data_IF_517297285185
#
_entry.id   IF_517297285185
#
_cell.length_a   1.000
_cell.length_b   1.000
_cell.length_c   1.000
_cell.angle_alpha   90.00
_cell.angle_beta   90.00
_cell.angle_gamma   90.00
#
_symmetry.space_group_name_H-M   'P 1'
#
loop_
_entity.id
_entity.type
_entity.pdbx_description
1 polymer ?
#
# COMPACT_ATOMS: atom_id res chain seq x y z
N UNK A 1 -21.15 4.61 -7.90
CA UNK A 1 -20.06 2.88 -7.47
C UNK A 1 -18.82 3.82 -6.23
N UNK A 2 -18.63 4.74 -6.46
CA UNK A 2 -16.81 4.86 -6.22
C UNK A 2 -17.34 5.36 -5.12
N UNK A 3 -18.44 6.29 -4.25
CA UNK A 3 -18.93 6.59 -3.02
C UNK A 3 -18.75 5.44 -1.92
N UNK A 4 -19.33 4.19 -2.48
CA UNK A 4 -20.11 3.22 -2.28
C UNK A 4 -18.31 2.24 -1.69
N UNK A 5 -17.55 2.11 -2.59
CA UNK A 5 -16.21 1.93 -2.38
C UNK A 5 -15.15 2.45 -1.27
N UNK A 6 -15.21 4.36 -1.83
CA UNK A 6 -14.48 4.90 -0.98
C UNK A 6 -15.08 5.02 0.40
N UNK A 7 -16.72 4.21 0.79
CA UNK A 7 -17.25 4.39 2.23
C UNK A 7 -17.73 5.75 2.76
N UNK A 8 -17.46 6.98 1.35
CA UNK A 8 -17.77 8.15 1.48
C UNK A 8 -18.60 9.03 1.43
N UNK A 9 -19.67 9.44 1.56
CA UNK A 9 -20.90 10.26 0.95
C UNK A 9 -20.59 11.44 0.06
N UNK A 10 -19.70 11.65 -0.16
CA UNK A 10 -19.07 13.58 -0.04
C UNK A 10 -17.96 13.02 -1.34
N UNK A 11 -17.43 11.69 -1.57
CA UNK A 11 -16.10 11.56 -2.20
C UNK A 11 -16.98 11.59 -3.69
N UNK A 12 -16.00 12.77 -4.48
CA UNK A 12 -15.99 12.77 -6.22
C UNK A 12 -14.86 12.38 -6.88
N UNK A 13 -15.00 10.85 -7.55
CA UNK A 13 -14.11 10.91 -8.29
C UNK A 13 -13.70 11.61 -9.69
N UNK A 14 -14.43 12.59 -10.11
CA UNK A 14 -14.30 13.46 -10.78
C UNK A 14 -13.28 14.96 -10.45
N UNK A 15 -13.70 15.05 -8.90
CA UNK A 15 -12.45 15.80 -8.12
C UNK A 15 -11.36 15.74 -8.72
N UNK A 16 -10.94 14.09 -7.95
CA UNK A 16 -9.81 13.29 -8.11
C UNK A 16 -8.99 13.24 -9.62
N UNK A 17 -10.25 13.36 -10.54
CA UNK A 17 -9.23 13.22 -11.71
C UNK A 17 -9.39 14.59 -12.73
N UNK A 18 -9.86 15.46 -11.93
CA UNK A 18 -9.59 17.12 -12.06
C UNK A 18 -8.32 17.34 -11.48
N UNK A 19 -7.83 17.19 -10.66
CA UNK A 19 -6.64 16.90 -9.40
C UNK A 19 -5.47 16.61 -10.46
N UNK A 20 -5.58 15.25 -11.05
CA UNK A 20 -4.95 14.51 -11.76
C UNK A 20 -4.42 15.30 -13.35
N UNK A 21 -5.49 15.93 -13.90
CA UNK A 21 -5.23 16.90 -15.10
C UNK A 21 -4.46 17.81 -14.34
N UNK A 22 -4.56 18.39 -13.89
CA UNK A 22 -4.29 20.33 -13.30
C UNK A 22 -2.52 19.70 -12.85
N UNK A 23 -2.60 18.52 -12.26
CA UNK A 23 -0.91 18.29 -11.78
C UNK A 23 -0.12 18.06 -12.99
N UNK A 24 -0.56 17.30 -14.17
CA UNK A 24 0.08 17.20 -15.41
C UNK A 24 0.23 18.31 -16.16
N UNK A 25 -0.99 19.35 -16.05
CA UNK A 25 -0.99 20.74 -16.69
C UNK A 25 0.71 21.38 -16.33
N UNK A 26 0.37 21.49 -14.71
CA UNK A 26 1.67 22.33 -14.11
C UNK A 26 2.71 21.60 -14.02
N UNK A 27 2.81 20.57 -15.32
CA UNK A 27 4.40 20.02 -15.50
C UNK A 27 4.66 18.70 -14.74
N UNK A 28 4.07 18.44 -13.54
CA UNK A 28 4.17 17.27 -12.39
C UNK A 28 3.87 16.20 -12.88
N UNK A 29 4.95 15.10 -12.69
CA UNK A 29 4.77 13.86 -13.32
C UNK A 29 3.51 12.67 -12.23
N UNK A 30 2.79 12.19 -13.18
CA UNK A 30 1.41 11.53 -12.38
C UNK A 30 1.65 10.57 -12.93
N UNK A 31 1.40 9.46 -11.94
CA UNK A 31 0.92 7.70 -12.01
C UNK A 31 -0.14 7.50 -11.40
N UNK A 32 -1.46 7.32 -12.14
CA UNK A 32 -2.68 6.57 -11.91
C UNK A 32 -2.69 5.36 -11.46
N UNK A 33 -3.10 4.75 -10.15
CA UNK A 33 -2.68 3.46 -9.16
C UNK A 33 -4.20 3.38 -8.99
N UNK A 34 -5.52 3.16 -9.78
CA UNK A 34 -6.47 2.66 -9.38
C UNK A 34 -6.22 1.19 -8.70
N UNK A 35 -7.20 1.05 -8.06
CA UNK A 35 -7.18 -0.17 -7.05
C UNK A 35 -8.67 -1.25 -8.04
N UNK A 36 -8.10 -2.32 -8.75
CA UNK A 36 -9.43 -3.21 -9.53
C UNK A 36 -9.86 -4.22 -8.58
N UNK A 37 -11.20 -4.37 -8.42
CA UNK A 37 -11.81 -5.16 -8.02
C UNK A 37 -12.92 -6.31 -8.71
N UNK A 38 -12.56 -7.18 -9.32
CA UNK A 38 -13.22 -7.55 -10.16
C UNK A 38 -14.50 -8.07 -9.70
N UNK A 39 -15.27 -8.09 -10.78
CA UNK A 39 -16.82 -8.14 -11.34
C UNK A 39 -17.39 -6.94 -10.45
N UNK A 40 -16.69 -5.64 -10.19
CA UNK A 40 -17.27 -4.31 -9.73
C UNK A 40 -16.79 -3.37 -10.64
N UNK A 41 -15.38 -3.24 -10.81
CA UNK A 41 -14.81 -2.05 -12.04
C UNK A 41 -13.79 -2.64 -12.83
N UNK A 42 -13.30 -3.96 -13.14
CA UNK A 42 -12.16 -4.48 -14.48
C UNK A 42 -12.66 -3.89 -15.21
N UNK A 43 -14.07 -3.89 -15.47
CA UNK A 43 -14.76 -3.39 -16.55
C UNK A 43 -13.88 -1.92 -17.50
N UNK A 44 -13.74 -0.74 -16.06
CA UNK A 44 -13.61 0.46 -16.45
C UNK A 44 -11.83 0.71 -16.71
N UNK A 45 -11.01 -0.62 -16.58
CA UNK A 45 -9.78 -0.03 -16.57
C UNK A 45 -8.83 0.68 -18.06
N UNK A 46 -9.98 -0.18 -19.30
CA UNK A 46 -9.39 0.77 -20.45
C UNK A 46 -10.15 2.38 -20.47
N UNK A 47 -10.86 2.45 -19.67
CA UNK A 47 -11.43 3.76 -19.75
C UNK A 47 -10.29 4.87 -18.77
N UNK A 48 -9.39 3.94 -17.64
CA UNK A 48 -8.71 4.68 -17.38
C UNK A 48 -7.43 4.68 -18.12
N UNK A 49 -7.17 4.33 -19.01
CA UNK A 49 -6.33 3.84 -19.76
C UNK A 49 -5.84 5.08 -20.50
N UNK A 50 -7.23 5.05 -21.46
CA UNK A 50 -7.47 6.07 -22.27
C UNK A 50 -7.43 8.11 -21.85
N UNK A 51 -8.17 8.03 -20.37
CA UNK A 51 -8.14 8.73 -19.34
C UNK A 51 -6.74 8.81 -18.98
N UNK A 52 -5.78 8.47 -18.89
CA UNK A 52 -4.14 8.42 -18.61
C UNK A 52 -3.74 8.90 -20.41
N UNK A 53 -3.67 8.29 -21.39
CA UNK A 53 -3.58 9.01 -22.44
C UNK A 53 -3.57 10.47 -22.82
N UNK A 54 -4.95 10.48 -22.47
CA UNK A 54 -5.67 12.16 -22.60
C UNK A 54 -5.04 13.50 -21.95
N UNK A 55 -4.64 13.04 -20.62
CA UNK A 55 -3.94 13.95 -20.13
C UNK A 55 -3.01 13.87 -19.79
N UNK A 56 -1.89 13.20 -20.50
CA UNK A 56 -0.45 12.71 -20.80
C UNK A 56 0.03 12.40 -19.37
N UNK A 57 -0.48 11.32 -18.51
CA UNK A 57 -0.02 10.95 -17.21
C UNK A 57 1.08 9.88 -17.84
N UNK A 58 2.44 9.97 -17.02
CA UNK A 58 3.16 9.54 -17.48
C UNK A 58 4.36 9.71 -17.79
N UNK A 59 6.01 10.53 -17.69
CA UNK A 59 6.59 10.62 -18.28
C UNK A 59 7.84 10.57 -17.42
N UNK A 60 8.70 10.60 -16.91
CA UNK A 60 9.86 9.77 -16.51
C UNK A 60 9.61 8.69 -15.47
N UNK A 61 8.22 8.62 -14.82
CA UNK A 61 7.48 7.17 -14.29
C UNK A 61 6.30 6.61 -15.34
N UNK A 62 6.23 5.43 -15.14
CA UNK A 62 4.80 5.01 -15.87
C UNK A 62 3.41 5.48 -15.15
N UNK A 63 2.86 5.93 -16.93
CA UNK A 63 1.28 6.52 -16.46
C UNK A 63 0.42 6.00 -15.77
N UNK A 64 0.24 4.44 -15.47
CA UNK A 64 -0.69 3.84 -14.53
C UNK A 64 -0.01 2.39 -13.58
N UNK A 65 -0.21 2.41 -12.65
CA UNK A 65 -0.41 1.43 -11.77
C UNK A 65 -1.19 0.56 -11.50
N UNK A 66 -2.12 -0.65 -12.06
CA UNK A 66 -3.20 -0.79 -11.56
C UNK A 66 -3.20 -1.94 -10.15
N UNK A 67 -3.99 -1.62 -8.89
CA UNK A 67 -3.20 -2.28 -7.79
C UNK A 67 -4.47 -3.31 -8.05
N UNK A 68 -3.97 -4.74 -7.63
CA UNK A 68 -5.21 -5.78 -7.36
C UNK A 68 -5.78 -5.71 -5.77
N UNK A 69 -7.01 -6.03 -5.78
CA UNK A 69 -7.42 -5.50 -4.51
C UNK A 69 -7.40 -7.23 -3.78
N UNK A 70 -7.09 -7.36 -2.26
CA UNK A 70 -6.52 -7.72 -1.26
C UNK A 70 -7.15 -7.48 -0.41
N UNK A 71 -7.88 -8.49 0.20
CA UNK A 71 -9.01 -8.73 1.70
C UNK A 71 -7.96 -8.18 2.74
N UNK A 72 -8.27 -7.10 3.46
CA UNK A 72 -7.64 -6.66 4.72
C UNK A 72 -8.77 -6.81 5.96
N UNK A 73 -8.35 -7.75 6.78
CA UNK A 73 -9.34 -7.64 7.96
C UNK A 73 -9.70 -6.78 8.55
N UNK A 74 -8.68 -5.24 8.54
CA UNK A 74 -9.59 -4.58 9.01
C UNK A 74 -10.27 -3.14 7.80
N UNK A 75 -9.75 -3.64 6.52
CA UNK A 75 -10.57 -3.50 5.93
C UNK A 75 -11.96 -3.06 5.48
N UNK A 76 -12.47 -2.52 4.09
CA UNK A 76 -13.68 -2.87 3.55
C UNK A 76 -13.94 -4.25 2.41
N UNK A 77 -14.82 -4.65 2.87
CA UNK A 77 -14.83 -6.30 2.21
C UNK A 77 -16.04 -6.52 1.43
N UNK A 78 -15.88 -6.15 0.59
CA UNK A 78 -17.28 -6.31 -0.77
C UNK A 78 -17.07 -7.62 -1.11
N UNK A 79 -17.93 -8.43 -1.48
CA UNK A 79 -18.82 -9.52 -1.59
C UNK A 79 -18.00 -9.86 -3.25
N UNK A 80 -17.17 -9.85 -3.15
CA UNK A 80 -16.21 -10.38 -4.68
C UNK A 80 -15.04 -11.73 -4.12
N UNK A 81 -14.91 -12.67 -5.35
CA UNK A 81 -13.90 -13.51 -5.10
C UNK A 81 -12.21 -12.55 -5.20
N UNK A 82 -11.40 -12.88 -4.16
CA UNK A 82 -9.90 -12.12 -4.81
C UNK A 82 -9.44 -13.26 -5.99
N UNK A 83 -9.31 -12.28 -6.52
CA UNK A 83 -8.39 -12.68 -8.36
C UNK A 83 -6.65 -12.89 -7.75
N UNK A 84 -5.98 -13.96 -7.76
CA UNK A 84 -4.34 -14.38 -7.48
C UNK A 84 -3.94 -13.48 -8.43
N UNK A 85 -2.44 -13.37 -7.69
CA UNK A 85 -1.93 -12.37 -8.38
C UNK A 85 -1.01 -12.95 -9.35
N UNK A 86 -1.09 -14.34 -9.98
CA UNK A 86 -0.89 -14.68 -11.41
C UNK A 86 -1.89 -14.65 -12.38
N UNK A 87 -3.41 -14.86 -12.04
CA UNK A 87 -4.03 -14.35 -13.10
C UNK A 87 -4.15 -12.81 -12.85
N UNK A 88 -4.04 -12.09 -12.22
CA UNK A 88 -3.95 -10.73 -12.01
C UNK A 88 -3.05 -9.90 -13.16
N UNK A 89 -1.66 -10.58 -13.19
CA UNK A 89 -0.52 -10.38 -13.72
C UNK A 89 -0.73 -10.61 -15.40
N UNK A 90 -1.69 -11.68 -15.61
CA UNK A 90 -2.26 -12.37 -16.85
C UNK A 90 -3.13 -11.50 -17.49
N UNK A 91 -3.98 -10.28 -16.64
CA UNK A 91 -5.12 -9.66 -17.30
C UNK A 91 -3.96 -8.52 -16.95
N UNK A 92 -3.53 -8.40 -16.58
CA UNK A 92 -2.88 -6.73 -16.66
C UNK A 92 -1.61 -6.73 -18.45
N UNK A 93 -1.28 -8.37 -18.79
CA UNK A 93 -1.61 -8.68 -20.08
C UNK A 93 -1.88 -8.84 -21.23
N UNK A 94 -3.10 -8.97 -20.67
CA UNK A 94 -4.20 -8.68 -21.91
C UNK A 94 -4.58 -7.24 -21.88
N UNK A 95 -4.31 -6.65 -21.42
CA UNK A 95 -5.10 -5.23 -21.28
C UNK A 95 -3.65 -4.75 -22.05
N UNK A 96 -2.18 -4.72 -21.73
CA UNK A 96 -1.42 -3.88 -22.58
C UNK A 96 -1.36 -4.65 -23.91
N UNK A 97 -1.57 -6.16 -24.40
CA UNK A 97 -2.06 -6.46 -25.88
C UNK A 97 -3.15 -5.56 -26.41
N UNK A 98 -3.95 -5.14 -25.94
CA UNK A 98 -5.25 -5.00 -26.07
C UNK A 98 -5.37 -3.32 -26.48
N UNK A 99 -4.62 -2.98 -25.51
CA UNK A 99 -4.75 -1.02 -25.56
C UNK A 99 -2.95 -0.80 -25.96
N UNK A 100 -2.21 -1.61 -26.33
CA UNK A 100 -1.25 -1.11 -26.56
C UNK A 100 -0.14 -0.38 -25.25
N UNK A 101 -0.88 0.16 -24.01
CA UNK A 101 -0.48 0.70 -23.09
C UNK A 101 0.42 0.11 -22.46
N UNK A 102 1.78 0.48 -22.53
CA UNK A 102 2.76 0.29 -21.55
C UNK A 102 3.72 0.66 -20.66
N UNK A 103 4.23 0.10 -19.63
CA UNK A 103 3.79 -0.67 -18.73
C UNK A 103 2.73 -0.85 -17.74
N UNK A 104 2.06 -1.50 -17.75
CA UNK A 104 1.25 -1.96 -16.62
C UNK A 104 1.43 -3.15 -15.91
N UNK A 105 2.38 -4.21 -16.32
CA UNK A 105 3.24 -4.78 -15.40
C UNK A 105 4.12 -4.13 -14.85
N UNK A 106 4.18 -3.83 -13.66
CA UNK A 106 5.42 -2.77 -13.26
C UNK A 106 6.42 -3.47 -12.66
N UNK A 107 7.49 -3.20 -12.41
CA UNK A 107 8.73 -3.27 -12.08
C UNK A 107 9.70 -2.65 -11.36
N UNK A 108 10.52 -3.00 -10.50
CA UNK A 108 11.50 -1.82 -9.67
C UNK A 108 11.96 -0.78 -10.97
N UNK A 109 12.76 -1.32 -11.57
CA UNK A 109 13.45 -0.87 -12.57
C UNK A 109 12.84 0.35 -13.50
N UNK A 110 11.44 0.68 -13.59
CA UNK A 110 10.26 1.38 -13.92
C UNK A 110 10.69 2.80 -13.20
N UNK A 111 10.76 2.47 -11.96
CA UNK A 111 10.45 3.47 -11.00
C UNK A 111 12.23 3.99 -11.02
N UNK A 112 13.59 3.56 -11.40
CA UNK A 112 14.41 3.78 -10.79
C UNK A 112 14.86 2.83 -9.91
N UNK A 113 14.45 2.12 -9.11
CA UNK A 113 14.65 1.49 -8.07
C UNK A 113 15.82 0.48 -8.33
N UNK A 114 16.92 0.13 -7.43
CA UNK A 114 17.61 -0.63 -7.48
C UNK A 114 18.03 -1.52 -6.32
N UNK A 115 18.71 -2.67 -5.76
CA UNK A 115 19.32 -3.16 -4.60
C UNK A 115 19.81 -2.61 -3.94
N UNK A 116 19.36 -2.18 -2.85
CA UNK A 116 19.96 -2.02 -1.85
C UNK A 116 20.40 -3.11 -0.29
N UNK A 117 22.22 -3.05 -0.17
CA UNK A 117 22.23 -3.93 0.96
C UNK A 117 20.92 -3.60 1.96
N UNK A 118 20.45 -5.22 2.69
CA UNK A 118 19.50 -5.44 3.64
C UNK A 118 20.37 -4.34 5.29
N UNK A 119 19.60 -4.05 6.10
CA UNK A 119 19.79 -3.24 7.14
C UNK A 119 19.81 -4.59 7.93
N UNK A 120 20.86 -4.66 8.98
CA UNK A 120 20.78 -5.69 9.62
C UNK A 120 19.23 -5.95 10.49
N UNK A 121 19.29 -7.29 10.77
CA UNK A 121 18.18 -7.14 12.16
C UNK A 121 19.01 -7.45 13.49
N UNK A 122 18.00 -6.43 14.69
CA UNK A 122 18.66 -6.26 15.65
C UNK A 122 18.16 -7.07 16.87
N UNK A 123 17.28 -8.13 16.08
CA UNK A 123 16.23 -8.61 16.92
C UNK A 123 15.83 -10.29 16.31
N UNK A 124 15.79 -11.16 17.06
CA UNK A 124 14.94 -12.54 16.93
C UNK A 124 13.71 -12.81 17.87
N UNK A 125 12.65 -13.83 16.70
CA UNK A 125 11.56 -13.79 17.38
C UNK A 125 12.09 -14.76 18.18
N UNK A 126 11.32 -14.48 20.08
CA UNK A 126 11.09 -14.77 20.88
C UNK A 126 12.20 -14.25 22.00
N UNK A 127 12.82 -13.35 21.28
CA UNK A 127 14.01 -12.50 22.35
C UNK A 127 13.08 -11.68 23.17
N UNK A 128 13.54 -11.63 24.35
CA UNK A 128 12.56 -10.38 25.66
C UNK A 128 13.53 -9.18 25.33
N UNK A 129 13.13 -8.09 24.88
CA UNK A 129 13.71 -6.58 25.23
C UNK A 129 13.08 -5.93 26.30
N UNK A 130 13.78 -4.80 26.97
CA UNK A 130 13.31 -3.84 27.45
C UNK A 130 13.25 -2.75 26.33
N UNK A 131 12.26 -2.40 26.47
CA UNK A 131 11.51 -1.58 25.34
C UNK A 131 11.21 -0.31 25.91
N UNK A 132 11.32 0.95 26.00
CA UNK A 132 10.65 2.48 25.79
C UNK A 132 9.92 2.61 25.13
N UNK A 133 8.45 2.49 25.84
CA UNK A 133 7.07 3.35 24.94
C UNK A 133 7.46 5.13 24.39
N UNK A 134 7.59 5.18 23.42
CA UNK A 134 7.42 6.62 22.79
C UNK A 134 6.50 7.35 22.10
N UNK A 135 5.24 6.50 21.76
CA UNK A 135 4.43 6.84 20.88
C UNK A 135 3.17 5.96 21.22
N UNK A 136 1.86 6.68 21.04
CA UNK A 136 0.95 5.20 21.05
C UNK A 136 1.01 5.09 19.34
N UNK A 137 0.81 3.71 19.08
CA UNK A 137 0.34 2.90 18.03
C UNK A 137 -0.79 3.30 17.44
N UNK A 138 -1.38 2.66 16.38
CA UNK A 138 -2.61 3.12 15.22
C UNK A 138 -3.70 2.46 15.91
N UNK A 139 -3.70 1.64 16.57
CA UNK A 139 -5.35 0.80 17.11
C UNK A 139 -4.96 0.58 18.77
N UNK A 140 -6.50 0.74 19.38
CA UNK A 140 -6.22 0.36 20.57
C UNK A 140 -5.89 -1.01 21.18
N UNK A 141 -4.60 -1.04 22.17
CA UNK A 141 -3.62 -2.06 22.82
C UNK A 141 -2.66 -1.51 21.90
N UNK A 142 -2.22 -1.05 20.57
CA UNK A 142 -0.99 -1.22 20.27
C UNK A 142 -0.10 0.27 20.78
N UNK A 143 0.73 -0.14 21.25
CA UNK A 143 1.88 1.16 21.12
C UNK A 143 3.67 0.88 20.28
N UNK A 144 4.15 2.16 20.52
CA UNK A 144 5.45 1.78 19.31
C UNK A 144 6.71 1.96 20.32
N UNK A 145 7.38 1.41 20.29
CA UNK A 145 8.63 1.45 21.40
C UNK A 145 10.27 1.58 20.75
N UNK A 146 10.55 2.01 21.44
CA UNK A 146 12.22 2.08 21.14
C UNK A 146 13.27 0.50 22.08
N UNK A 147 14.23 0.03 21.25
CA UNK A 147 14.95 -0.75 21.87
C UNK A 147 16.25 -0.82 21.00
N UNK A 148 17.48 -0.75 21.32
CA UNK A 148 18.68 -0.94 20.19
C UNK A 148 18.53 0.10 18.78
N UNK A 149 18.21 0.94 18.80
CA UNK A 149 17.90 1.87 17.98
C UNK A 149 16.95 1.43 16.21
N UNK A 150 15.68 0.69 16.96
CA UNK A 150 14.73 -0.05 16.49
C UNK A 150 13.02 0.69 16.63
N UNK A 151 12.98 1.09 16.40
CA UNK A 151 11.45 1.07 16.16
C UNK A 151 10.65 -0.71 16.47
N UNK A 152 9.76 -0.84 17.54
CA UNK A 152 8.89 -2.04 18.03
C UNK A 152 7.64 -1.69 18.50
N UNK A 153 6.78 -2.28 17.33
CA UNK A 153 5.23 -2.43 17.44
C UNK A 153 4.84 -3.10 18.56
N UNK A 154 4.33 -2.67 19.67
CA UNK A 154 4.32 -4.00 20.90
C UNK A 154 2.49 -3.57 20.76
N UNK A 155 2.29 -4.82 20.91
CA UNK A 155 0.02 -5.35 20.46
C UNK A 155 0.36 -5.65 21.90
N UNK A 156 -1.49 -5.79 22.04
CA UNK A 156 -1.70 -6.30 23.61
C UNK A 156 -1.38 -5.45 24.88
N UNK A 157 -1.16 -4.44 24.83
CA UNK A 157 -0.89 -3.65 25.41
C UNK A 157 -1.53 -2.26 26.40
N UNK A 158 -1.39 -2.28 27.51
CA UNK A 158 -2.17 -1.04 27.95
C UNK A 158 -1.10 -0.26 28.65
N UNK A 159 0.18 -0.16 28.25
CA UNK A 159 1.57 0.95 28.65
C UNK A 159 1.23 1.63 27.99
N UNK A 160 1.98 3.13 28.70
CA UNK A 160 1.86 4.85 28.39
C UNK A 160 3.45 4.87 27.99
N UNK A 161 2.98 6.05 27.46
CA UNK A 161 4.34 6.52 26.49
C UNK A 161 5.40 7.11 28.04
N UNK A 162 6.12 6.75 27.43
CA UNK A 162 7.40 6.92 28.24
C UNK A 162 7.42 5.26 29.84
N UNK A 163 7.06 4.26 29.78
CA UNK A 163 7.20 3.28 30.39
C UNK A 163 8.40 2.51 29.64
N UNK A 164 8.58 1.53 30.28
CA UNK A 164 9.81 0.45 30.57
C UNK A 164 9.27 -0.50 30.64
N UNK A 165 8.97 -1.34 29.24
CA UNK A 165 7.79 -3.00 29.88
C UNK A 165 9.26 -3.65 29.23
N UNK A 166 9.16 -5.37 29.57
CA UNK A 166 9.36 -6.05 28.69
C UNK A 166 8.99 -6.11 28.33
N UNK A 167 9.01 -6.77 26.84
CA UNK A 167 8.45 -7.49 25.17
C UNK A 167 9.30 -8.55 25.06
N UNK A 168 8.61 -9.43 24.56
CA UNK A 168 9.03 -10.78 23.92
C UNK A 168 8.75 -10.13 22.44
N UNK A 169 9.69 -10.46 21.45
CA UNK A 169 9.28 -10.25 19.65
C UNK A 169 8.74 -11.33 19.55
N UNK A 170 7.73 -11.65 18.19
CA UNK A 170 6.94 -11.85 17.79
C UNK A 170 7.01 -12.33 16.23
N UNK A 171 7.60 -11.20 15.70
CA UNK A 171 7.39 -10.99 14.70
C UNK A 171 9.05 -10.36 14.11
N UNK A 172 10.03 -10.51 13.29
CA UNK A 172 11.00 -9.85 12.07
C UNK A 172 11.09 -10.13 10.74
N UNK A 173 10.34 -9.01 10.27
CA UNK A 173 10.29 -8.82 8.90
C UNK A 173 10.72 -7.99 8.23
N UNK A 174 11.79 -7.96 7.32
CA UNK A 174 12.07 -6.66 6.58
C UNK A 174 12.19 -5.80 7.66
N UNK A 175 12.81 -5.69 8.35
CA UNK A 175 13.31 -4.72 9.53
C UNK A 175 12.05 -3.66 10.77
N UNK A 176 11.22 -4.43 10.08
CA UNK A 176 9.76 -4.40 10.97
C UNK A 176 9.14 -5.48 12.39
N UNK A 177 9.52 -5.12 13.36
CA UNK A 177 9.62 -5.56 14.77
C UNK A 177 8.24 -5.34 15.66
N UNK A 178 7.04 -6.68 15.51
CA UNK A 178 6.18 -7.09 16.36
C UNK A 178 6.44 -7.25 17.59
N UNK A 179 6.31 -7.10 18.93
CA UNK A 179 6.53 -7.78 20.13
C UNK A 179 5.16 -7.60 20.84
N UNK A 180 4.75 -8.59 22.22
CA UNK A 180 3.37 -8.28 22.97
C UNK A 180 4.50 -8.23 24.41
N UNK A 181 3.51 -7.77 25.51
CA UNK A 181 4.40 -7.63 26.56
C UNK A 181 4.31 -9.02 27.19
N UNK A 182 5.54 -8.85 28.80
CA UNK A 182 5.93 -10.66 28.88
C UNK A 182 5.09 -10.37 30.34
#
# INVERSE_FOLDING_TARGET
KEKMLMGMKDYSLNHVLKIAEALVNAGIDVLLAPVIIFGINDNEAETFIEFARKIGAGKKWPALGFQNYVPYKFGRHPTVKFLSFKDFYAWLRTLEEKTGMRPLVLRPEHFGMHRRKFIPLQFHIGEVVKVKIILPGRIEGEMLGTARNRLIEVIDTNAKVDDKIRVKIVRTRHGIYVGTPV
#
